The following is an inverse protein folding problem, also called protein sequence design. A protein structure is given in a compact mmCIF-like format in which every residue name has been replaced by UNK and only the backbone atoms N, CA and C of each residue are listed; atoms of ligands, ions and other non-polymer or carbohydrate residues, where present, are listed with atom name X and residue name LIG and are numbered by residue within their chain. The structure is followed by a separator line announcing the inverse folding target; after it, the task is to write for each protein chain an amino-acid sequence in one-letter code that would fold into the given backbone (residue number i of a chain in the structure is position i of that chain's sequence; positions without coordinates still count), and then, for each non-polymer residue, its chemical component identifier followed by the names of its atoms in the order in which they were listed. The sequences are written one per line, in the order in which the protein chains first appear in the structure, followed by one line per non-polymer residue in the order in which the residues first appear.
data_IF_690300205040
#
_entry.id   IF_690300205040
#
_cell.length_a   1.000
_cell.length_b   1.000
_cell.length_c   1.000
_cell.angle_alpha   90.00
_cell.angle_beta   90.00
_cell.angle_gamma   90.00
#
_symmetry.space_group_name_H-M   'P 1'
#
loop_
_entity.id
_entity.type
_entity.pdbx_description
1 polymer ?
#
# COMPACT_ATOMS: atom_id res chain seq x y z
N UNK A 1 2.65 9.74 -1.56
CA UNK A 1 1.46 11.32 -1.89
C UNK A 1 1.81 11.55 -0.34
N UNK A 2 1.07 12.87 0.21
CA UNK A 2 1.60 13.31 1.48
C UNK A 2 -0.09 13.80 2.17
N UNK A 3 -0.13 13.27 2.81
CA UNK A 3 -1.64 13.51 3.66
C UNK A 3 -1.50 14.88 4.65
N UNK A 4 -1.83 15.77 4.58
CA UNK A 4 -1.73 16.89 5.13
C UNK A 4 -3.25 17.31 5.41
N UNK A 5 -3.72 16.69 7.06
CA UNK A 5 -4.84 16.62 7.24
C UNK A 5 -5.08 17.79 8.44
N UNK A 6 -4.09 18.30 9.08
CA UNK A 6 -4.41 19.11 10.13
C UNK A 6 -3.64 20.13 9.32
N UNK A 7 -4.10 21.31 9.92
CA UNK A 7 -3.86 22.90 9.70
C UNK A 7 -2.08 22.95 9.55
N UNK A 8 -1.48 22.58 10.55
CA UNK A 8 0.16 22.49 10.54
C UNK A 8 0.80 21.43 9.82
N UNK A 9 0.09 20.44 9.16
CA UNK A 9 0.37 19.50 8.48
C UNK A 9 0.45 20.15 6.80
N UNK A 10 -0.71 20.79 6.48
CA UNK A 10 -1.51 21.96 5.52
C UNK A 10 0.10 23.02 4.95
N UNK A 11 0.88 23.19 6.23
CA UNK A 11 1.30 24.68 6.08
C UNK A 11 2.66 24.21 5.59
N UNK A 12 3.05 22.62 6.25
CA UNK A 12 4.59 22.23 5.86
C UNK A 12 5.03 21.76 4.57
N UNK A 13 3.29 21.35 3.97
CA UNK A 13 2.84 20.39 2.87
C UNK A 13 3.07 21.64 2.02
N UNK A 14 2.30 22.89 1.73
CA UNK A 14 2.44 23.64 1.14
C UNK A 14 4.22 24.22 0.44
N UNK A 15 4.84 24.18 1.42
CA UNK A 15 6.75 24.61 1.41
C UNK A 15 6.90 23.36 0.95
N UNK A 16 6.91 22.49 1.28
CA UNK A 16 7.63 21.25 0.32
C UNK A 16 7.11 21.29 -1.07
N UNK A 17 6.06 21.64 -1.20
CA UNK A 17 5.19 21.52 -2.54
C UNK A 17 5.79 22.56 -3.09
N UNK A 18 5.93 23.56 -2.64
CA UNK A 18 7.01 24.51 -3.76
C UNK A 18 7.99 24.74 -3.77
N UNK A 19 9.07 23.80 -2.52
CA UNK A 19 10.27 23.68 -2.76
C UNK A 19 10.50 22.74 -3.91
N UNK A 20 10.02 21.20 -3.88
CA UNK A 20 10.24 20.47 -4.96
C UNK A 20 9.06 20.29 -5.75
N UNK A 21 8.51 21.40 -6.16
CA UNK A 21 7.70 21.82 -7.55
C UNK A 21 6.88 19.88 -7.40
N UNK A 22 6.18 19.48 -6.52
CA UNK A 22 5.26 18.53 -5.81
C UNK A 22 3.60 18.98 -7.03
N UNK A 23 3.26 18.06 -7.70
CA UNK A 23 2.09 18.13 -8.50
C UNK A 23 0.98 18.27 -7.33
N UNK A 24 -0.11 19.16 -7.34
CA UNK A 24 -1.22 19.24 -6.32
C UNK A 24 -1.81 17.91 -6.22
N UNK A 25 -2.06 17.44 -7.27
CA UNK A 25 -2.52 15.80 -7.34
C UNK A 25 -2.33 15.27 -7.04
N UNK A 26 -0.64 14.98 -6.24
CA UNK A 26 0.19 14.14 -5.34
C UNK A 26 -0.34 14.70 -3.89
N UNK A 27 -0.80 15.76 -3.43
CA UNK A 27 -1.04 16.00 -2.06
C UNK A 27 -2.79 15.62 -1.63
N UNK A 28 -3.12 15.29 -0.59
CA UNK A 28 -4.29 15.27 -0.05
C UNK A 28 -4.22 16.31 1.28
N UNK A 29 -4.80 17.55 0.82
CA UNK A 29 -4.98 18.48 2.01
C UNK A 29 -6.01 18.80 2.86
N UNK A 30 -7.01 17.71 2.07
CA UNK A 30 -8.09 17.42 2.75
C UNK A 30 -9.10 15.41 2.71
N UNK A 31 -9.31 16.00 4.15
CA UNK A 31 -10.53 14.12 4.13
C UNK A 31 -11.54 14.08 3.21
N UNK A 32 -10.95 13.42 2.45
CA UNK A 32 -12.20 12.66 1.45
C UNK A 32 -13.12 12.23 2.16
N UNK A 33 -14.41 12.44 1.98
CA UNK A 33 -15.58 12.03 2.92
C UNK A 33 -16.57 11.13 2.07
N UNK A 34 -17.50 10.40 2.34
CA UNK A 34 -18.31 9.51 1.90
C UNK A 34 -19.48 10.65 1.11
N UNK A 35 -19.54 11.35 1.26
CA UNK A 35 -20.26 12.69 0.62
C UNK A 35 -19.85 12.91 -0.36
N UNK A 36 -18.50 13.15 -0.20
CA UNK A 36 -17.53 13.50 -1.81
C UNK A 36 -17.65 12.46 -2.79
N UNK A 37 -18.10 11.59 -2.34
CA UNK A 37 -17.87 10.07 -3.15
C UNK A 37 -19.66 10.12 -4.11
N UNK A 38 -20.23 10.56 -3.42
CA UNK A 38 -21.75 10.98 -4.69
C UNK A 38 -21.92 12.60 -5.10
N UNK A 39 -22.05 12.78 -6.18
CA UNK A 39 -22.41 13.35 -6.96
C UNK A 39 -23.93 13.69 -6.99
N UNK A 40 -24.55 14.90 -7.35
CA UNK A 40 -25.75 14.62 -7.69
C UNK A 40 -26.55 13.82 -8.40
N UNK A 41 -27.83 13.07 -7.97
CA UNK A 41 -28.41 11.99 -8.59
C UNK A 41 -27.55 10.52 -8.54
N UNK A 42 -27.32 10.99 -7.28
CA UNK A 42 -26.21 9.61 -6.41
C UNK A 42 -25.19 8.69 -7.68
N UNK A 43 -24.56 9.86 -8.43
CA UNK A 43 -23.43 9.60 -9.81
C UNK A 43 -22.21 9.21 -9.13
N UNK A 44 -21.66 7.97 -9.20
CA UNK A 44 -20.40 7.78 -8.41
C UNK A 44 -19.14 8.75 -8.98
N UNK A 45 -18.51 9.18 -7.96
CA UNK A 45 -17.06 9.69 -8.70
C UNK A 45 -15.93 8.72 -8.38
N UNK A 46 -15.90 8.24 -9.34
CA UNK A 46 -14.44 7.53 -8.92
C UNK A 46 -13.16 7.70 -8.81
N UNK A 47 -12.55 9.20 -9.50
CA UNK A 47 -11.73 9.62 -8.85
C UNK A 47 -11.76 9.67 -6.83
N UNK A 48 -12.56 10.51 -6.45
CA UNK A 48 -13.42 10.43 -5.04
C UNK A 48 -13.52 8.99 -4.35
N UNK A 49 -13.53 8.12 -4.90
CA UNK A 49 -13.97 6.72 -4.18
C UNK A 49 -12.36 6.06 -4.14
N UNK A 50 -11.34 6.36 -5.30
CA UNK A 50 -10.24 5.44 -5.61
C UNK A 50 -9.59 6.60 -3.93
N UNK A 51 -9.65 7.60 -3.98
CA UNK A 51 -8.82 8.87 -3.01
C UNK A 51 -9.21 8.43 -1.53
N UNK A 52 -10.53 7.98 -1.23
CA UNK A 52 -11.14 7.76 0.01
C UNK A 52 -10.48 5.76 0.31
N UNK A 53 -10.41 5.48 -0.47
CA UNK A 53 -9.64 3.68 -0.89
C UNK A 53 -8.50 4.29 -0.72
N UNK A 54 -7.94 4.99 -0.68
CA UNK A 54 -6.80 5.78 -0.33
C UNK A 54 -6.17 5.45 0.83
N UNK A 55 -6.68 6.94 1.43
CA UNK A 55 -7.07 7.26 2.71
C UNK A 55 -7.51 5.98 3.73
N UNK A 56 -8.28 4.95 3.55
CA UNK A 56 -8.51 3.95 4.21
C UNK A 56 -7.28 2.65 4.74
N UNK A 57 -6.90 2.54 3.68
CA UNK A 57 -5.53 1.74 3.73
C UNK A 57 -4.40 2.29 4.17
N UNK A 58 -4.45 3.80 4.18
CA UNK A 58 -3.36 4.72 4.55
C UNK A 58 -3.34 4.35 6.16
N UNK A 59 -4.45 4.38 6.57
CA UNK A 59 -4.97 4.56 8.63
C UNK A 59 -4.39 3.23 8.76
N UNK A 60 -4.43 1.88 7.82
CA UNK A 60 -4.08 0.49 8.34
C UNK A 60 -2.59 0.28 7.54
N UNK A 61 -2.21 0.72 7.17
CA UNK A 61 -0.77 0.79 6.39
C UNK A 61 0.30 -0.49 7.08
N UNK A 62 0.48 0.01 8.37
CA UNK A 62 1.48 -0.94 9.53
C UNK A 62 0.93 -2.17 9.24
N UNK A 63 -0.51 -2.55 9.46
CA UNK A 63 -0.96 -3.82 9.31
C UNK A 63 -1.09 -4.51 8.00
N UNK A 64 -1.55 -3.78 7.00
CA UNK A 64 -1.49 -4.42 5.73
C UNK A 64 -0.10 -4.65 4.58
N UNK A 65 0.75 -3.58 5.25
CA UNK A 65 1.69 -3.22 3.87
C UNK A 65 1.40 -2.69 2.73
N UNK A 66 0.01 -1.99 2.51
CA UNK A 66 -0.41 -1.61 1.77
C UNK A 66 -0.69 -2.57 0.93
N UNK A 67 -0.53 -3.59 0.73
CA UNK A 67 -1.37 -4.75 0.16
C UNK A 67 -2.37 -5.69 0.05
N UNK A 68 -3.56 -5.48 -0.40
CA UNK A 68 -4.98 -5.56 0.04
C UNK A 68 -5.41 -6.31 -1.35
N UNK A 69 -6.70 -7.23 -1.08
CA UNK A 69 -7.38 -7.89 -2.35
C UNK A 69 -8.22 -6.36 -2.36
N UNK A 70 -8.66 -6.75 -3.77
CA UNK A 70 -10.26 -5.55 -4.25
C UNK A 70 -11.22 -6.16 -3.57
N UNK A 71 -11.69 -7.11 -2.89
CA UNK A 71 -12.84 -7.25 -2.18
C UNK A 71 -12.38 -6.88 -0.81
N UNK A 72 -11.75 -6.57 -0.32
CA UNK A 72 -11.21 -5.84 0.85
C UNK A 72 -11.64 -4.65 0.78
N UNK A 73 -10.83 -4.40 -0.23
CA UNK A 73 -10.93 -2.78 -0.54
C UNK A 73 -12.34 -2.24 -0.93
N UNK A 74 -13.24 -2.83 -1.28
CA UNK A 74 -14.58 -2.82 -1.55
C UNK A 74 -15.07 -2.75 0.08
N UNK A 75 -15.15 -3.95 0.36
CA UNK A 75 -15.30 -3.51 2.34
C UNK A 75 -14.74 -2.82 2.64
N UNK A 76 -14.07 -2.13 2.81
CA UNK A 76 -13.58 -0.75 3.12
C UNK A 76 -14.02 0.53 2.85
N UNK A 77 -14.45 0.64 1.67
CA UNK A 77 -15.30 1.68 1.01
C UNK A 77 -17.08 1.74 1.22
N UNK A 78 -17.28 0.30 1.27
CA UNK A 78 -18.84 0.15 1.04
C UNK A 78 -19.51 0.68 1.98
N UNK A 79 -19.21 1.55 3.07
CA UNK A 79 -19.87 1.47 4.60
C UNK A 79 -20.42 2.89 4.36
N UNK A 80 -21.55 3.57 5.86
CA UNK A 80 -22.34 4.29 5.56
C UNK A 80 -23.36 4.77 4.58
N UNK A 81 -23.15 6.16 3.71
CA UNK A 81 -24.10 6.56 2.77
C UNK A 81 -23.42 5.65 1.28
N UNK A 82 -22.38 5.03 1.06
CA UNK A 82 -21.93 4.34 0.08
C UNK A 82 -22.63 3.24 0.05
N UNK A 83 -23.07 2.40 1.17
CA UNK A 83 -23.41 0.96 1.47
C UNK A 83 -24.63 0.93 0.72
N UNK A 84 -24.80 0.22 -0.25
CA UNK A 84 -25.41 -0.37 -1.26
C UNK A 84 -25.74 0.61 -2.60
N UNK A 85 -24.92 1.63 -2.83
CA UNK A 85 -24.87 2.52 -3.24
C UNK A 85 -23.63 2.32 -4.32
N UNK A 86 -22.25 1.72 -4.18
CA UNK A 86 -21.48 1.38 -4.49
C UNK A 86 -21.36 0.22 -4.83
N UNK A 87 -21.02 -0.68 -6.11
CA UNK A 87 -20.21 -1.79 -6.67
C UNK A 87 -19.12 -2.48 -6.54
N UNK A 88 -18.62 -3.41 -6.59
CA UNK A 88 -16.98 -3.69 -6.52
C UNK A 88 -16.47 -3.41 -8.00
N UNK A 89 -17.63 -3.10 -9.00
CA UNK A 89 -16.94 -2.81 -10.60
C UNK A 89 -16.43 -1.11 -10.29
N UNK A 90 -17.09 -0.62 -9.55
CA UNK A 90 -16.75 1.10 -9.08
C UNK A 90 -15.89 1.50 -8.91
N UNK A 91 -15.03 0.37 -7.52
CA UNK A 91 -13.72 0.50 -6.86
C UNK A 91 -12.88 -0.13 -7.88
N UNK A 92 -12.87 -0.68 -9.17
CA UNK A 92 -12.12 -1.47 -9.53
C UNK A 92 -11.95 -0.58 -10.61
N UNK A 93 -12.68 -0.19 -10.86
CA UNK A 93 -12.46 1.41 -12.08
C UNK A 93 -12.10 2.53 -10.95
N UNK A 94 -12.49 2.64 -9.77
CA UNK A 94 -11.58 4.02 -8.94
C UNK A 94 -10.02 3.30 -9.08
N UNK A 95 -9.68 2.24 -9.01
CA UNK A 95 -8.56 1.79 -8.46
C UNK A 95 -7.26 1.86 -9.51
N UNK A 96 -8.18 1.49 -11.45
CA UNK A 96 -7.48 1.72 -12.59
C UNK A 96 -7.12 3.11 -12.74
N UNK A 97 -8.17 3.92 -12.60
CA UNK A 97 -8.16 5.71 -12.42
C UNK A 97 -6.63 5.88 -11.54
N UNK A 98 -6.50 5.62 -10.40
CA UNK A 98 -5.16 5.69 -9.53
C UNK A 98 -3.95 4.84 -9.55
N UNK A 99 -3.69 4.17 -10.50
CA UNK A 99 -2.82 3.30 -11.16
C UNK A 99 -2.52 4.22 -12.45
N UNK A 100 -3.43 4.53 -13.47
CA UNK A 100 -3.09 5.18 -14.99
C UNK A 100 -2.59 6.79 -14.21
N UNK A 101 -2.90 7.53 -12.90
CA UNK A 101 -2.41 8.37 -12.38
C UNK A 101 -1.25 8.50 -11.39
N UNK A 102 -1.02 7.14 -10.91
CA UNK A 102 0.89 6.84 -10.68
C UNK A 102 0.34 6.66 -9.10
N UNK A 103 -1.02 7.15 -8.62
CA UNK A 103 -1.35 7.07 -7.03
C UNK A 103 -1.35 6.14 -6.17
N UNK A 104 -1.50 5.38 -6.86
CA UNK A 104 -1.22 3.62 -6.41
C UNK A 104 0.10 3.18 -7.03
N UNK A 105 0.92 2.17 -6.44
CA UNK A 105 2.16 1.64 -6.35
C UNK A 105 1.47 0.24 -7.89
N UNK A 106 0.64 -0.88 -7.54
CA UNK A 106 0.14 -1.57 -8.61
C UNK A 106 -1.15 -2.27 -8.59
N UNK A 107 -1.67 -2.81 -9.61
CA UNK A 107 -2.87 -3.43 -9.57
C UNK A 107 -2.34 -5.08 -10.57
N UNK A 108 -2.74 -5.78 -9.78
CA UNK A 108 -2.52 -6.99 -10.37
C UNK A 108 -3.29 -8.13 -10.06
N UNK A 109 -3.78 -8.82 -11.62
CA UNK A 109 -4.33 -10.02 -11.01
C UNK A 109 -3.77 -11.25 -11.21
N UNK A 110 -4.06 -12.05 -10.10
CA UNK A 110 -3.00 -13.63 -10.07
C UNK A 110 -3.61 -14.28 -10.37
N UNK A 111 -3.15 -15.66 -10.90
CA UNK A 111 -3.26 -16.65 -11.64
C UNK A 111 -4.90 -16.86 -11.28
N UNK A 112 -5.33 -16.85 -9.76
CA UNK A 112 -6.50 -17.45 -9.50
C UNK A 112 -7.98 -16.57 -9.89
N UNK A 113 -7.47 -15.41 -10.36
CA UNK A 113 -8.19 -14.54 -10.79
C UNK A 113 -8.70 -13.48 -9.37
N UNK A 114 -7.49 -13.18 -8.51
CA UNK A 114 -8.02 -12.43 -7.73
C UNK A 114 -7.07 -11.18 -7.74
N UNK A 115 -7.99 -9.80 -7.87
CA UNK A 115 -7.30 -8.93 -8.06
C UNK A 115 -6.56 -8.24 -7.12
N UNK A 116 -5.51 -7.75 -6.60
CA UNK A 116 -4.42 -7.36 -5.76
C UNK A 116 -4.03 -6.30 -6.19
N UNK A 117 -4.06 -5.11 -4.89
CA UNK A 117 -4.14 -3.42 -5.02
C UNK A 117 -2.33 -3.77 -4.12
N UNK A 118 -1.64 -2.80 -4.75
CA UNK A 118 -0.80 -2.09 -3.92
C UNK A 118 -0.57 -0.78 -3.99
N UNK A 119 -0.95 -0.78 -2.94
CA UNK A 119 -1.55 1.50 -2.66
C UNK A 119 0.21 2.08 -2.64
N UNK A 120 1.22 1.25 -1.94
CA UNK A 120 2.39 1.99 -1.62
C UNK A 120 3.61 1.30 -2.57
N UNK A 121 4.64 2.14 -2.93
CA UNK A 121 6.31 1.37 -2.77
C UNK A 121 6.12 0.93 -1.97
N UNK A 122 7.22 -0.24 -1.98
CA UNK A 122 7.50 -0.56 -0.33
C UNK A 122 8.62 -0.05 -0.02
N UNK A 123 9.92 1.29 -0.48
CA UNK A 123 10.01 1.96 -0.07
C UNK A 123 9.54 3.14 0.83
N UNK A 124 8.27 2.98 1.03
CA UNK A 124 7.40 3.86 1.78
C UNK A 124 6.60 2.89 2.97
N UNK A 125 6.54 1.86 3.11
CA UNK A 125 6.05 1.22 3.88
C UNK A 125 6.67 1.02 5.41
N UNK A 126 8.49 1.02 5.25
CA UNK A 126 9.14 0.60 6.36
C UNK A 126 9.12 -0.91 6.74
N UNK A 127 8.58 -1.57 5.75
CA UNK A 127 8.85 -3.51 5.66
C UNK A 127 10.36 -3.86 5.50
N UNK A 128 11.20 -3.40 5.01
CA UNK A 128 12.61 -3.46 5.12
C UNK A 128 13.03 -3.60 6.33
N UNK A 129 12.84 -1.91 6.86
CA UNK A 129 13.68 -2.04 8.19
C UNK A 129 12.91 -3.37 9.29
N UNK A 130 11.71 -3.19 9.26
CA UNK A 130 11.65 -3.78 10.54
C UNK A 130 12.28 -5.79 9.86
N UNK A 131 11.98 -5.95 8.83
CA UNK A 131 12.98 -7.60 8.48
C UNK A 131 14.65 -6.98 8.44
N UNK A 132 15.36 -6.14 8.31
CA UNK A 132 16.70 -5.57 8.44
C UNK A 132 16.76 -5.59 10.24
N UNK A 133 15.73 -5.62 11.17
CA UNK A 133 15.46 -5.48 12.44
C UNK A 133 14.79 -7.03 12.51
N UNK A 134 14.73 -8.45 12.29
CA UNK A 134 14.74 -9.67 12.43
C UNK A 134 16.20 -10.34 11.91
N UNK A 135 16.74 -9.22 10.60
CA UNK A 135 17.87 -10.22 10.92
C UNK A 135 19.16 -9.64 11.86
N UNK A 136 19.47 -8.91 12.64
CA UNK A 136 20.21 -8.72 13.54
C UNK A 136 20.71 -9.59 14.74
N UNK A 137 19.56 -11.04 14.29
CA UNK A 137 19.73 -12.06 15.09
C UNK A 137 20.67 -12.86 14.92
N UNK A 138 20.66 -13.33 13.53
CA UNK A 138 21.09 -14.65 13.02
C UNK A 138 21.90 -14.15 11.70
N UNK A 139 21.98 -12.69 11.06
CA UNK A 139 22.77 -12.54 9.73
C UNK A 139 21.54 -13.08 8.47
N UNK A 140 20.67 -14.18 9.06
CA UNK A 140 19.72 -15.53 7.96
C UNK A 140 18.25 -15.28 8.29
N UNK A 141 17.59 -15.16 6.99
CA UNK A 141 15.96 -15.44 7.59
C UNK A 141 15.45 -16.22 6.26
N UNK A 142 14.74 -17.10 6.62
CA UNK A 142 14.12 -17.82 6.11
C UNK A 142 12.98 -16.82 5.22
N UNK A 143 11.95 -16.91 4.58
CA UNK A 143 10.56 -16.42 4.35
C UNK A 143 9.54 -16.73 5.12
N UNK A 144 9.71 -17.93 5.53
CA UNK A 144 9.06 -18.60 6.82
C UNK A 144 9.28 -17.70 8.18
N UNK A 145 10.32 -17.21 8.97
CA UNK A 145 11.06 -16.69 9.68
C UNK A 145 10.29 -14.65 9.96
N UNK A 146 9.82 -14.82 8.51
CA UNK A 146 10.05 -13.14 8.54
C UNK A 146 7.94 -13.04 8.76
N UNK A 147 7.15 -14.28 8.06
CA UNK A 147 5.54 -14.46 8.39
C UNK A 147 5.78 -14.46 9.04
N UNK A 148 6.19 -15.59 10.30
CA UNK A 148 5.97 -16.14 11.67
C UNK A 148 6.55 -14.97 12.89
N UNK A 149 7.38 -14.63 12.71
CA UNK A 149 7.90 -13.30 13.49
C UNK A 149 7.25 -12.28 13.61
N UNK A 150 6.84 -11.82 11.96
CA UNK A 150 6.21 -10.36 11.59
C UNK A 150 4.65 -10.37 11.59
N UNK A 151 3.93 -11.65 11.73
CA UNK A 151 2.46 -11.95 11.29
C UNK A 151 2.20 -11.27 9.93
N UNK A 152 3.09 -11.57 8.87
CA UNK A 152 2.79 -10.97 8.03
C UNK A 152 2.22 -12.34 6.79
N UNK A 153 1.30 -11.77 5.75
CA UNK A 153 1.18 -12.33 4.77
C UNK A 153 2.65 -12.96 3.83
N UNK A 154 2.99 -13.87 3.23
CA UNK A 154 3.95 -14.78 2.33
C UNK A 154 4.02 -13.37 1.51
N UNK A 155 3.29 -13.02 0.74
CA UNK A 155 3.57 -12.07 -0.46
C UNK A 155 4.03 -10.49 0.26
N UNK A 156 3.16 -10.19 1.09
CA UNK A 156 4.22 -8.58 1.87
C UNK A 156 5.39 -9.50 2.62
N UNK A 157 5.54 -9.94 2.84
CA UNK A 157 7.50 -10.54 3.72
C UNK A 157 8.18 -10.92 2.03
N UNK A 158 7.69 -12.07 0.94
CA UNK A 158 8.63 -12.34 -0.27
C UNK A 158 8.75 -10.66 -0.87
N UNK A 159 7.80 -9.50 -0.85
CA UNK A 159 8.03 -8.49 -1.67
C UNK A 159 9.36 -7.67 -0.54
N UNK A 160 9.29 -7.69 0.51
CA UNK A 160 9.96 -7.18 1.36
C UNK A 160 11.78 -7.62 1.12
N UNK A 161 11.82 -9.21 1.08
CA UNK A 161 13.14 -9.92 0.92
C UNK A 161 13.79 -9.57 -0.31
N UNK A 162 12.57 -9.11 -1.77
CA UNK A 162 13.23 -9.45 -2.80
C UNK A 162 13.66 -8.04 -2.97
N UNK A 163 13.19 -6.94 -2.42
CA UNK A 163 13.55 -5.67 -2.67
C UNK A 163 14.71 -5.01 -1.41
N UNK A 164 15.12 -5.69 -0.61
CA UNK A 164 16.45 -6.19 0.31
C UNK A 164 17.69 -6.72 -0.31
N UNK A 165 17.27 -7.49 -1.71
CA UNK A 165 17.87 -8.62 -2.49
C UNK A 165 18.26 -7.42 -3.51
N UNK A 166 17.27 -7.01 -4.09
CA UNK A 166 17.45 -5.73 -5.11
C UNK A 166 18.39 -4.60 -4.83
N UNK A 167 18.26 -4.32 -3.42
CA UNK A 167 18.60 -3.13 -3.15
C UNK A 167 20.19 -3.87 -2.76
N UNK A 168 21.13 -4.78 -2.57
CA UNK A 168 22.38 -5.51 -2.37
C UNK A 168 22.59 -6.15 -0.80
N UNK A 169 21.17 -5.68 -0.39
CA UNK A 169 21.53 -5.62 1.70
C UNK A 169 21.36 -7.38 1.73
N UNK A 170 20.71 -8.08 1.15
CA UNK A 170 20.37 -9.63 1.19
C UNK A 170 21.17 -10.18 -0.27
N UNK A 171 21.20 -11.15 -0.03
CA UNK A 171 21.64 -12.46 -1.25
C UNK A 171 20.53 -13.22 -1.09
N UNK A 172 19.91 -13.90 -2.03
CA UNK A 172 19.20 -15.20 -1.89
C UNK A 172 20.05 -16.04 -2.07
N UNK A 173 19.77 -16.95 -1.15
CA UNK A 173 19.80 -18.84 -1.61
C UNK A 173 18.83 -19.26 -1.44
N UNK A 174 18.57 -20.76 -2.38
CA UNK A 174 17.85 -21.66 -1.58
C UNK A 174 18.57 -22.78 -1.59
N UNK A 175 18.07 -23.74 -0.17
CA UNK A 175 18.69 -24.91 0.26
C UNK A 175 17.20 -25.74 0.31
N UNK A 176 17.81 -27.16 -0.15
CA UNK A 176 16.81 -28.01 -0.46
C UNK A 176 16.36 -28.65 1.02
N UNK A 177 16.62 -28.63 2.33
CA UNK A 177 16.12 -29.00 3.02
C UNK A 177 15.25 -27.57 3.71
N UNK A 178 15.59 -26.55 3.80
CA UNK A 178 15.25 -24.80 4.68
C UNK A 178 14.29 -24.24 3.78
N UNK A 179 14.48 -24.16 2.26
CA UNK A 179 13.78 -23.69 1.11
C UNK A 179 14.68 -22.19 1.28
N UNK A 180 14.04 -21.30 0.38
CA UNK A 180 14.29 -19.84 0.43
C UNK A 180 14.36 -19.07 1.71
N UNK A 181 16.17 -18.78 1.09
CA UNK A 181 16.66 -17.87 2.12
C UNK A 181 17.12 -16.67 1.97
N UNK A 182 17.25 -15.66 2.90
CA UNK A 182 18.24 -14.36 2.31
C UNK A 182 19.14 -14.54 3.58
N UNK A 183 20.61 -13.79 2.94
CA UNK A 183 22.01 -13.77 3.98
C UNK A 183 21.88 -12.17 3.97
N UNK A 184 22.07 -12.10 4.78
CA UNK A 184 22.51 -10.65 4.87
C UNK A 184 24.25 -9.78 5.54
N UNK A 185 25.11 -10.27 4.46
CA UNK A 185 26.49 -10.06 4.50
C UNK A 185 26.83 -8.79 5.46
N UNK A 186 26.33 -7.91 6.24
CA UNK A 186 26.53 -6.85 6.84
C UNK A 186 26.66 -6.70 8.47
N UNK A 187 25.24 -7.69 8.48
CA UNK A 187 24.91 -8.37 9.91
C UNK A 187 25.96 -9.34 10.06
#
# INVERSE_FOLDING_TARGET
ILLALTPELREEVKELQKKYKIPSSKIITEQITEHDVLRKFSKIDHEKLGMLAYQRVLMNKEETGGIIPLSEVFELVNTGILKGNVQVKDVEKSLKILKKTKVIDDLTELESGIMMVRFFPIQYTGDETKVVGLAKEKGLLTLEDVCFKLNWSQDRALRALESLEKSGMAKYRENILTGKQWFFPSI
#
